data_IF_745668399697
#
_entry.id   IF_745668399697
#
_cell.length_a   1.000
_cell.length_b   1.000
_cell.length_c   1.000
_cell.angle_alpha   90.00
_cell.angle_beta   90.00
_cell.angle_gamma   90.00
#
_symmetry.space_group_name_H-M   'P 1'
#
loop_
_entity.id
_entity.type
_entity.pdbx_description
1 polymer ?
#
# COMPACT_ATOMS: atom_id res chain seq x y z
N UNK A 1 83.41 -20.68 -38.84
CA UNK A 1 84.71 -19.98 -38.04
C UNK A 1 83.89 -18.94 -37.05
N UNK A 2 84.95 -18.51 -35.92
CA UNK A 2 85.05 -17.36 -35.05
C UNK A 2 83.50 -17.00 -34.33
N UNK A 3 83.19 -17.18 -33.46
CA UNK A 3 83.79 -17.04 -31.92
C UNK A 3 84.32 -15.36 -31.85
N UNK A 4 83.52 -15.21 -30.74
CA UNK A 4 83.88 -14.54 -30.01
C UNK A 4 83.14 -14.27 -28.17
N UNK A 5 83.80 -14.65 -27.30
CA UNK A 5 83.09 -14.72 -25.51
C UNK A 5 83.31 -13.19 -25.60
N UNK A 6 82.71 -12.92 -24.58
CA UNK A 6 82.77 -11.60 -23.64
C UNK A 6 82.17 -11.79 -22.55
N UNK A 7 82.69 -12.13 -20.91
CA UNK A 7 82.03 -11.84 -20.00
C UNK A 7 81.76 -10.33 -19.72
N UNK A 8 81.25 -10.00 -18.42
CA UNK A 8 80.71 -9.29 -17.57
C UNK A 8 80.14 -9.49 -16.79
N UNK A 9 80.53 -9.35 -15.57
CA UNK A 9 80.46 -8.80 -14.19
C UNK A 9 79.20 -8.32 -13.45
N UNK A 10 78.81 -9.52 -12.72
CA UNK A 10 77.77 -8.69 -11.84
C UNK A 10 78.12 -7.60 -10.83
N UNK A 11 77.02 -6.67 -10.99
CA UNK A 11 76.99 -5.30 -9.61
C UNK A 11 75.68 -5.33 -8.75
N UNK A 12 75.58 -6.25 -7.56
CA UNK A 12 74.93 -6.08 -7.06
C UNK A 12 74.19 -5.07 -5.90
N UNK A 13 73.25 -4.09 -6.45
CA UNK A 13 72.47 -3.05 -5.80
C UNK A 13 71.45 -3.11 -5.39
N UNK A 14 71.88 -3.23 -3.66
CA UNK A 14 71.00 -3.22 -2.81
C UNK A 14 70.15 -2.11 -2.49
N UNK A 15 69.05 -1.78 -2.67
CA UNK A 15 68.16 -1.22 -2.62
C UNK A 15 66.79 -1.45 -1.55
N UNK A 16 67.44 -0.55 -0.27
CA UNK A 16 66.60 -0.48 1.03
C UNK A 16 65.36 0.31 0.43
N UNK A 17 63.89 -0.90 0.32
CA UNK A 17 62.80 0.00 0.14
C UNK A 17 62.41 0.28 1.49
N UNK A 18 62.07 1.80 1.94
CA UNK A 18 61.32 2.02 3.03
C UNK A 18 59.73 1.58 3.17
N UNK A 19 59.31 0.53 3.91
CA UNK A 19 58.31 1.00 3.59
C UNK A 19 57.19 1.84 4.13
N UNK A 20 56.66 2.69 3.54
CA UNK A 20 55.65 3.93 4.25
C UNK A 20 54.20 3.02 4.14
N UNK A 21 53.91 2.87 5.40
CA UNK A 21 52.58 2.29 5.47
C UNK A 21 51.87 4.11 5.17
N UNK A 22 51.26 4.07 3.84
CA UNK A 22 50.24 5.19 3.78
C UNK A 22 49.03 4.65 3.48
N UNK A 23 47.97 4.93 4.03
CA UNK A 23 46.70 4.65 3.94
C UNK A 23 46.46 5.32 2.19
N UNK A 24 46.07 4.32 2.14
CA UNK A 24 45.82 4.59 0.06
C UNK A 24 44.37 4.53 0.47
N UNK A 25 43.98 5.59 0.71
CA UNK A 25 41.89 5.90 0.72
C UNK A 25 41.91 5.97 -0.82
N UNK A 26 42.00 4.86 -1.69
CA UNK A 26 41.68 5.02 -2.79
C UNK A 26 39.91 5.78 -3.16
N UNK A 27 40.62 6.96 -3.56
CA UNK A 27 39.09 7.80 -3.96
C UNK A 27 37.97 6.68 -4.99
N UNK A 28 37.18 6.79 -4.02
CA UNK A 28 35.65 6.12 -4.86
C UNK A 28 35.67 6.66 -5.84
N UNK A 29 35.52 5.95 -6.91
CA UNK A 29 35.28 6.48 -8.35
C UNK A 29 33.93 6.85 -7.78
N UNK A 30 33.24 8.05 -8.74
CA UNK A 30 31.94 8.12 -9.14
C UNK A 30 31.22 7.02 -9.79
N UNK A 31 30.51 6.08 -9.46
CA UNK A 31 30.00 4.91 -9.50
C UNK A 31 28.76 5.67 -11.26
N UNK A 32 28.72 5.25 -12.27
CA UNK A 32 28.66 5.64 -13.59
C UNK A 32 26.52 4.94 -12.61
N UNK A 33 25.86 6.63 -12.62
CA UNK A 33 24.22 6.14 -12.39
C UNK A 33 23.98 5.36 -13.15
N UNK A 34 24.29 4.74 -14.79
CA UNK A 34 23.72 3.83 -15.50
C UNK A 34 23.60 2.74 -15.10
N UNK A 35 24.93 2.26 -14.02
CA UNK A 35 25.35 1.25 -13.92
C UNK A 35 24.47 0.66 -12.44
N UNK A 36 24.15 1.93 -11.63
CA UNK A 36 23.63 1.65 -10.27
C UNK A 36 22.00 0.93 -10.38
N UNK A 37 22.12 -0.07 -9.53
CA UNK A 37 20.64 -0.40 -9.72
C UNK A 37 19.93 -0.19 -8.66
N UNK A 38 18.67 0.20 -8.86
CA UNK A 38 17.49 0.46 -7.74
C UNK A 38 16.96 -0.69 -6.80
N UNK A 39 16.80 -0.74 -5.71
CA UNK A 39 16.52 -1.22 -4.91
C UNK A 39 15.76 -0.07 -3.92
N UNK A 40 14.32 -0.94 -3.19
CA UNK A 40 13.65 -0.75 -2.51
C UNK A 40 13.37 -1.32 -1.31
N UNK A 41 12.94 -0.66 -0.49
CA UNK A 41 12.35 -0.45 1.08
C UNK A 41 10.88 -0.26 1.01
N UNK A 42 10.31 -0.99 1.36
CA UNK A 42 8.69 -0.77 1.51
C UNK A 42 8.22 -1.21 3.21
N UNK A 43 7.74 0.49 3.49
CA UNK A 43 7.14 -0.26 4.83
C UNK A 43 5.77 0.06 4.79
N UNK A 44 4.86 -0.46 5.19
CA UNK A 44 3.57 -1.04 5.72
C UNK A 44 2.57 -0.22 6.13
N UNK A 45 1.26 0.80 6.04
CA UNK A 45 0.87 1.95 7.20
C UNK A 45 0.57 1.06 8.38
N UNK A 46 0.96 2.10 9.44
CA UNK A 46 0.38 2.09 10.85
C UNK A 46 1.11 0.88 11.71
N UNK A 47 2.36 0.24 10.86
CA UNK A 47 3.38 -0.50 11.78
C UNK A 47 4.18 -0.04 12.76
N UNK A 48 3.38 0.04 14.08
CA UNK A 48 4.28 -0.16 15.35
C UNK A 48 4.80 -1.52 15.63
N UNK A 49 5.78 -1.73 16.22
CA UNK A 49 6.41 -3.31 15.79
C UNK A 49 6.00 -4.09 16.95
N UNK A 50 4.48 -4.18 16.91
CA UNK A 50 3.75 -5.16 17.56
C UNK A 50 2.49 -5.07 17.01
N UNK A 51 1.86 -4.95 15.76
CA UNK A 51 0.91 -5.36 14.86
C UNK A 51 1.15 -6.25 13.68
N UNK A 52 0.51 -7.46 13.27
CA UNK A 52 1.02 -8.07 12.13
C UNK A 52 -0.39 -7.54 11.03
N UNK A 53 0.01 -6.53 10.17
CA UNK A 53 -0.74 -6.74 9.02
C UNK A 53 0.40 -6.00 8.41
N UNK A 54 0.69 -6.96 7.39
CA UNK A 54 2.20 -7.23 6.71
C UNK A 54 1.53 -7.01 5.31
N UNK A 55 2.84 -6.81 4.33
CA UNK A 55 2.43 -7.57 2.70
C UNK A 55 2.71 -9.13 2.66
N UNK A 56 1.75 -10.07 2.25
CA UNK A 56 2.33 -11.12 2.12
C UNK A 56 3.25 -11.59 1.16
N UNK A 57 3.39 -12.89 1.03
CA UNK A 57 4.51 -13.06 -0.36
C UNK A 57 3.40 -13.29 -1.22
N UNK A 58 3.69 -12.79 -2.63
CA UNK A 58 3.15 -12.11 -3.78
C UNK A 58 2.34 -11.72 -3.85
N UNK A 59 2.39 -10.18 -2.93
CA UNK A 59 2.03 -9.02 -2.99
C UNK A 59 2.23 -8.61 -3.84
N UNK A 60 2.07 -7.52 -4.59
CA UNK A 60 2.26 -6.77 -5.60
C UNK A 60 1.90 -5.24 -5.96
N UNK A 61 3.12 -4.73 -5.87
CA UNK A 61 2.84 -2.48 -5.75
C UNK A 61 3.33 -2.46 -7.05
N UNK A 62 2.52 -1.28 -8.30
CA UNK A 62 3.12 -0.67 -9.28
C UNK A 62 4.33 0.48 -8.77
N UNK A 63 4.86 0.96 -9.47
CA UNK A 63 6.12 1.57 -9.52
C UNK A 63 5.96 2.63 -10.64
N UNK A 64 5.85 3.74 -10.05
CA UNK A 64 6.68 5.01 -10.88
C UNK A 64 7.99 5.57 -10.71
N UNK A 65 8.83 6.15 -11.09
CA UNK A 65 9.92 6.83 -11.49
C UNK A 65 9.97 7.83 -12.28
N UNK A 66 9.70 9.09 -11.60
CA UNK A 66 9.47 10.20 -12.91
C UNK A 66 10.80 11.18 -12.70
N UNK A 67 10.99 11.92 -13.32
CA UNK A 67 11.45 13.32 -13.29
C UNK A 67 11.53 13.86 -12.32
N UNK A 68 12.32 14.59 -11.17
CA UNK A 68 11.70 15.27 -9.87
C UNK A 68 10.80 16.72 -10.40
N UNK A 69 11.38 17.58 -11.98
CA UNK A 69 11.02 18.56 -12.77
C UNK A 69 10.03 18.61 -13.01
N UNK A 70 9.21 16.89 -14.13
CA UNK A 70 8.07 16.64 -15.05
C UNK A 70 7.33 16.30 -13.52
N UNK A 71 5.67 16.64 -14.46
CA UNK A 71 5.06 15.89 -13.62
C UNK A 71 4.93 14.42 -13.98
N UNK A 72 4.21 12.78 -13.21
CA UNK A 72 3.62 12.13 -13.30
C UNK A 72 3.40 11.69 -14.50
N UNK A 73 3.42 10.85 -15.69
CA UNK A 73 3.13 10.67 -17.01
C UNK A 73 2.60 9.12 -16.69
N UNK A 74 2.06 8.74 -17.66
CA UNK A 74 1.33 7.39 -18.33
C UNK A 74 2.55 6.41 -18.57
N UNK A 75 3.36 7.21 -19.54
CA UNK A 75 4.86 6.94 -20.13
C UNK A 75 5.47 7.97 -20.04
N UNK A 76 6.82 7.11 -20.51
CA UNK A 76 7.64 8.25 -20.31
C UNK A 76 8.99 8.89 -19.54
N UNK A 77 8.59 8.35 -18.39
CA UNK A 77 9.35 8.35 -16.95
C UNK A 77 9.79 7.18 -17.31
N UNK A 78 11.38 7.33 -15.97
CA UNK A 78 12.87 6.18 -16.06
C UNK A 78 11.55 5.19 -16.16
N UNK A 79 10.63 4.78 -14.88
CA UNK A 79 10.07 3.68 -14.65
C UNK A 79 8.45 3.93 -15.10
N UNK A 80 8.19 3.40 -15.64
CA UNK A 80 6.76 3.24 -16.08
C UNK A 80 5.71 1.92 -15.54
N UNK A 81 5.41 2.23 -14.69
CA UNK A 81 3.84 1.45 -13.75
C UNK A 81 5.09 -0.23 -14.00
N UNK A 82 6.11 -0.42 -13.23
CA UNK A 82 6.56 -1.51 -12.86
C UNK A 82 5.93 -2.25 -12.04
N UNK A 83 6.30 -3.73 -12.12
CA UNK A 83 5.34 -4.46 -10.76
C UNK A 83 6.79 -4.86 -9.74
N UNK A 84 6.83 -4.35 -8.70
CA UNK A 84 7.22 -4.88 -7.38
C UNK A 84 6.64 -6.13 -7.30
N UNK A 85 7.05 -7.52 -7.08
CA UNK A 85 6.84 -8.92 -6.33
C UNK A 85 7.43 -8.49 -5.14
N UNK A 86 6.61 -8.87 -3.92
CA UNK A 86 7.18 -9.99 -2.39
C UNK A 86 7.46 -10.65 -2.71
N UNK A 87 8.51 -11.56 -1.77
CA UNK A 87 9.37 -12.56 -1.99
C UNK A 87 9.30 -13.45 -0.71
N UNK A 88 8.36 -12.70 0.01
CA UNK A 88 8.32 -12.68 1.40
C UNK A 88 9.56 -11.84 2.34
N UNK A 89 10.54 -11.68 1.39
CA UNK A 89 11.95 -10.98 2.48
C UNK A 89 12.21 -9.43 1.85
N UNK A 90 11.90 -9.35 0.16
CA UNK A 90 12.66 -8.08 -0.28
C UNK A 90 11.48 -8.06 -1.43
N UNK A 91 11.23 -6.79 -2.22
CA UNK A 91 10.53 -6.09 -3.19
C UNK A 91 11.29 -6.87 -4.66
N UNK A 92 11.27 -7.19 -5.34
CA UNK A 92 11.71 -7.03 -6.49
C UNK A 92 11.06 -7.08 -7.74
N UNK A 93 11.56 -6.39 -8.69
CA UNK A 93 10.67 -6.38 -10.24
C UNK A 93 11.25 -7.25 -11.03
N UNK A 94 10.69 -7.60 -12.32
CA UNK A 94 10.94 -8.52 -13.13
C UNK A 94 11.98 -8.54 -13.78
N UNK A 95 12.76 -7.37 -13.93
CA UNK A 95 13.45 -7.01 -14.41
C UNK A 95 14.85 -6.30 -13.57
N UNK A 96 16.21 -5.84 -13.68
CA UNK A 96 16.59 -5.09 -13.22
C UNK A 96 16.09 -3.49 -14.01
N UNK A 97 15.99 -2.71 -12.56
CA UNK A 97 15.90 -1.21 -12.63
C UNK A 97 17.47 -0.34 -12.49
N UNK A 98 17.72 0.53 -13.50
CA UNK A 98 18.95 0.65 -13.22
C UNK A 98 18.38 2.57 -13.08
N UNK A 99 19.46 3.33 -12.20
CA UNK A 99 19.52 4.93 -12.05
C UNK A 99 19.72 5.41 -13.40
N UNK A 100 19.46 6.75 -14.23
CA UNK A 100 20.35 7.52 -14.90
C UNK A 100 20.77 8.36 -14.08
N UNK A 101 21.06 9.42 -14.78
CA UNK A 101 21.27 10.90 -14.34
C UNK A 101 20.17 11.55 -14.07
N UNK A 102 20.37 12.15 -12.46
CA UNK A 102 19.03 13.27 -12.38
C UNK A 102 18.46 13.11 -11.00
N UNK A 103 17.61 13.84 -10.77
CA UNK A 103 16.80 14.17 -9.74
C UNK A 103 15.72 13.63 -9.99
N UNK A 104 14.64 12.59 -9.14
CA UNK A 104 13.52 11.64 -9.45
C UNK A 104 12.48 11.84 -8.03
N UNK A 105 11.48 11.41 -8.37
CA UNK A 105 10.36 11.04 -7.87
C UNK A 105 9.56 10.00 -7.94
N UNK A 106 9.63 8.78 -6.99
CA UNK A 106 9.52 7.48 -7.02
C UNK A 106 7.81 7.81 -6.40
N UNK A 107 6.79 7.52 -7.20
CA UNK A 107 5.56 6.68 -6.94
C UNK A 107 4.98 5.29 -6.59
N UNK A 108 4.29 4.76 -5.87
CA UNK A 108 4.15 3.31 -5.70
C UNK A 108 2.37 3.51 -5.22
N UNK A 109 2.07 2.23 -5.72
CA UNK A 109 0.48 2.08 -5.22
C UNK A 109 0.62 0.76 -4.98
N UNK A 110 -0.65 0.25 -4.16
CA UNK A 110 -0.70 -1.09 -3.58
C UNK A 110 -2.34 -1.48 -3.99
N UNK A 111 -3.08 -2.56 -4.43
CA UNK A 111 -2.28 -3.44 -5.09
C UNK A 111 -2.05 -3.11 -6.62
N UNK A 112 -1.06 -4.04 -7.19
CA UNK A 112 -0.69 -3.81 -8.59
C UNK A 112 -1.61 -3.55 -9.68
N UNK A 113 -2.28 -2.57 -10.04
CA UNK A 113 -3.11 -2.78 -11.60
C UNK A 113 -2.42 -2.55 -12.85
N UNK A 114 -2.37 -3.95 -13.54
CA UNK A 114 -1.62 -3.91 -14.84
C UNK A 114 -2.18 -3.37 -16.00
N UNK A 115 -3.44 -2.43 -15.85
CA UNK A 115 -4.34 -1.61 -16.95
C UNK A 115 -4.06 -0.37 -16.60
N UNK A 116 -2.97 0.73 -16.30
CA UNK A 116 -3.11 2.11 -16.07
C UNK A 116 -3.48 2.86 -16.96
N UNK A 117 -4.82 3.24 -17.32
CA UNK A 117 -4.97 4.19 -18.37
C UNK A 117 -5.13 5.48 -18.25
N UNK A 118 -4.84 6.12 -17.09
CA UNK A 118 -4.56 7.62 -16.65
C UNK A 118 -3.96 7.39 -14.86
N UNK A 119 -2.91 8.42 -14.65
CA UNK A 119 -1.82 8.77 -13.66
C UNK A 119 -2.75 9.71 -12.79
N UNK A 120 -3.76 10.54 -13.43
CA UNK A 120 -4.61 11.73 -12.21
C UNK A 120 -5.71 11.31 -12.44
N UNK A 121 -6.25 10.31 -13.16
CA UNK A 121 -7.82 9.95 -13.10
C UNK A 121 -7.94 8.52 -13.14
N UNK A 122 -7.31 7.46 -12.65
CA UNK A 122 -7.39 5.78 -12.89
C UNK A 122 -8.77 5.52 -12.14
N UNK A 123 -9.42 4.90 -13.18
CA UNK A 123 -10.84 4.17 -12.65
C UNK A 123 -10.16 3.05 -11.41
N UNK A 124 -11.24 3.26 -10.26
CA UNK A 124 -11.11 2.04 -9.18
C UNK A 124 -11.99 1.87 -8.60
N UNK A 125 -12.64 0.57 -8.28
CA UNK A 125 -13.60 0.38 -7.49
C UNK A 125 -13.36 -0.56 -6.13
N UNK A 126 -14.26 -0.37 -5.00
CA UNK A 126 -13.74 -1.21 -4.16
C UNK A 126 -14.86 -2.20 -4.31
N UNK A 127 -14.63 -3.30 -3.66
CA UNK A 127 -15.51 -4.61 -4.13
C UNK A 127 -16.78 -4.93 -3.37
N UNK A 128 -18.07 -4.73 -3.91
CA UNK A 128 -19.13 -4.70 -3.07
C UNK A 128 -19.37 -6.10 -1.98
N UNK A 129 -18.45 -7.03 -2.71
CA UNK A 129 -18.25 -8.46 -1.87
C UNK A 129 -17.27 -8.53 -0.88
N UNK A 130 -16.51 -7.69 -0.01
CA UNK A 130 -15.98 -7.73 0.67
C UNK A 130 -15.90 -9.23 1.40
N UNK A 131 -16.71 -10.24 1.80
CA UNK A 131 -16.50 -11.14 2.62
C UNK A 131 -15.93 -12.38 2.08
N UNK A 132 -15.64 -11.95 0.38
CA UNK A 132 -15.17 -12.99 -0.08
C UNK A 132 -12.96 -13.09 0.07
N UNK A 133 -12.89 -14.43 0.20
CA UNK A 133 -11.21 -14.81 0.33
C UNK A 133 -10.37 -14.46 -0.57
N UNK A 134 -9.20 -14.59 -0.24
CA UNK A 134 -7.94 -14.04 -0.92
C UNK A 134 -7.97 -16.03 -1.06
N UNK A 135 -7.54 -15.92 -2.35
CA UNK A 135 -6.72 -17.37 -2.84
C UNK A 135 -5.67 -17.41 -3.15
N UNK A 136 -4.89 -18.09 -3.98
CA UNK A 136 -3.48 -18.18 -4.88
C UNK A 136 -3.12 -17.46 -5.23
N UNK A 137 -4.23 -16.82 -6.13
CA UNK A 137 -4.09 -16.00 -7.25
C UNK A 137 -4.95 -14.91 -7.80
N UNK A 138 -5.61 -14.43 -6.63
CA UNK A 138 -6.69 -13.40 -6.61
C UNK A 138 -6.87 -12.98 -5.13
N UNK A 139 -6.72 -11.42 -4.71
CA UNK A 139 -6.66 -11.17 -3.20
C UNK A 139 -8.68 -10.91 -2.86
N UNK A 140 -8.68 -11.30 -1.88
CA UNK A 140 -10.14 -11.19 -1.23
C UNK A 140 -10.89 -9.66 -1.20
N UNK A 141 -12.01 -9.72 -1.25
CA UNK A 141 -13.02 -8.55 -1.76
C UNK A 141 -12.49 -7.31 -1.25
N UNK A 142 -11.94 -7.65 0.09
CA UNK A 142 -11.41 -6.87 0.98
C UNK A 142 -9.96 -5.82 0.85
N UNK A 143 -9.02 -7.04 1.02
CA UNK A 143 -7.80 -6.53 0.54
C UNK A 143 -7.71 -5.68 -0.99
N UNK A 144 -8.41 -6.13 -1.65
CA UNK A 144 -8.08 -6.01 -3.08
C UNK A 144 -8.72 -4.16 -3.35
N UNK A 145 -9.94 -4.50 -2.01
CA UNK A 145 -10.40 -2.73 -1.86
C UNK A 145 -9.77 -1.68 -1.07
N UNK A 146 -8.60 -2.34 -0.36
CA UNK A 146 -7.02 -1.21 0.53
C UNK A 146 -6.40 -1.20 -0.36
N UNK A 147 -6.78 0.59 -1.24
CA UNK A 147 -5.76 1.03 -2.25
C UNK A 147 -4.30 1.81 -1.20
N UNK A 148 -3.46 1.25 -1.02
CA UNK A 148 -2.54 2.07 -0.73
C UNK A 148 -1.82 3.21 -1.61
N UNK A 149 -1.10 4.23 -0.83
CA UNK A 149 -0.12 4.76 -1.58
C UNK A 149 1.22 5.52 -0.54
N UNK A 150 2.03 5.39 -1.74
CA UNK A 150 3.31 5.76 -1.24
C UNK A 150 4.25 7.18 -1.85
N UNK A 151 4.90 7.75 -1.77
CA UNK A 151 5.37 8.91 -2.56
C UNK A 151 6.92 9.27 -2.03
N UNK A 152 8.04 8.98 -2.75
CA UNK A 152 9.29 9.71 -1.82
C UNK A 152 10.02 10.93 -3.02
N UNK A 153 10.20 11.68 -2.70
CA UNK A 153 10.44 12.93 -3.57
C UNK A 153 12.00 12.80 -3.32
N UNK A 154 12.59 14.02 -4.55
CA UNK A 154 14.00 14.28 -4.64
C UNK A 154 15.14 13.13 -4.41
N UNK A 155 14.84 12.32 -5.09
CA UNK A 155 15.60 11.00 -5.22
C UNK A 155 16.76 11.21 -6.16
N UNK A 156 18.06 10.75 -5.91
CA UNK A 156 19.01 11.05 -6.48
C UNK A 156 19.67 9.24 -6.44
N UNK A 157 20.38 9.09 -7.54
CA UNK A 157 21.34 8.02 -7.88
C UNK A 157 22.23 7.54 -6.85
N UNK A 158 21.96 6.17 -6.38
CA UNK A 158 22.77 5.85 -5.50
C UNK A 158 22.45 4.32 -5.36
N UNK A 159 22.92 3.55 -4.39
CA UNK A 159 23.40 2.29 -3.42
C UNK A 159 22.37 2.29 -2.55
N UNK A 160 22.09 3.45 -2.25
CA UNK A 160 21.14 3.48 -1.13
C UNK A 160 19.63 3.10 -1.56
N UNK A 161 18.99 1.94 -1.07
CA UNK A 161 17.18 1.70 -1.02
C UNK A 161 16.46 3.09 -0.96
N UNK A 162 15.40 3.38 -2.03
CA UNK A 162 14.33 3.90 -2.23
C UNK A 162 13.69 3.14 -1.13
N UNK A 163 12.92 4.25 -0.02
CA UNK A 163 12.17 4.19 1.02
C UNK A 163 10.88 4.49 0.24
N UNK A 164 10.02 3.45 0.67
CA UNK A 164 8.16 3.83 0.17
C UNK A 164 7.31 3.35 1.23
N UNK A 165 7.19 4.40 1.85
CA UNK A 165 6.26 4.66 3.29
C UNK A 165 4.35 4.48 2.94
N UNK A 166 4.00 3.48 2.79
CA UNK A 166 2.82 3.09 2.45
C UNK A 166 2.00 4.09 3.39
N UNK A 167 0.40 4.64 3.08
CA UNK A 167 -0.49 5.00 3.58
C UNK A 167 -1.91 4.50 2.81
N UNK A 168 -2.87 4.29 3.40
CA UNK A 168 -4.26 4.09 3.32
C UNK A 168 -4.86 5.33 2.50
N UNK A 169 -5.34 5.48 1.88
CA UNK A 169 -6.11 6.52 0.77
C UNK A 169 -7.53 6.17 1.06
N UNK A 170 -7.82 4.76 1.29
CA UNK A 170 -9.15 4.42 1.00
C UNK A 170 -9.58 5.09 2.52
N UNK A 171 -11.03 4.84 2.89
CA UNK A 171 -11.75 4.90 4.30
C UNK A 171 -12.18 3.61 4.76
N UNK A 172 -11.80 2.85 6.03
CA UNK A 172 -12.17 2.15 6.87
C UNK A 172 -13.31 2.18 7.76
N UNK A 173 -14.43 1.28 7.68
CA UNK A 173 -15.89 1.30 8.41
C UNK A 173 -15.21 -0.21 9.69
N UNK A 174 -15.04 0.23 11.00
CA UNK A 174 -14.80 -0.90 11.71
C UNK A 174 -16.13 -0.77 12.26
N UNK A 175 -16.96 -2.28 12.39
CA UNK A 175 -18.15 -2.56 13.12
C UNK A 175 -17.98 -3.37 14.36
N UNK A 176 -18.34 -2.99 15.48
CA UNK A 176 -18.42 -3.98 16.48
C UNK A 176 -19.94 -4.27 16.94
N UNK A 177 -20.56 -5.18 17.16
CA UNK A 177 -21.73 -5.75 17.43
C UNK A 177 -21.75 -5.48 19.24
N UNK A 178 -22.72 -5.32 19.79
CA UNK A 178 -22.63 -4.74 21.27
C UNK A 178 -23.60 -5.40 21.58
N UNK A 179 -23.95 -6.20 22.57
CA UNK A 179 -25.26 -7.30 23.17
C UNK A 179 -25.76 -5.94 23.66
N UNK A 180 -27.06 -5.85 23.99
CA UNK A 180 -28.19 -4.85 24.26
C UNK A 180 -28.22 -5.68 25.92
N UNK A 181 -29.00 -4.59 26.70
CA UNK A 181 -29.18 -5.47 27.90
C UNK A 181 -30.29 -6.45 27.59
N UNK A 182 -31.46 -6.06 26.84
CA UNK A 182 -32.48 -6.85 27.08
C UNK A 182 -32.12 -7.85 25.80
N UNK A 183 -31.55 -8.09 24.89
CA UNK A 183 -30.85 -9.10 24.86
C UNK A 183 -30.51 -10.59 25.40
N UNK A 184 -31.23 -11.48 24.98
CA UNK A 184 -31.17 -12.73 25.62
C UNK A 184 -30.23 -14.20 24.61
N UNK A 185 -29.19 -14.83 25.50
CA UNK A 185 -29.00 -15.64 25.44
C UNK A 185 -27.21 -14.89 24.53
N UNK A 186 -26.47 -15.99 23.58
CA UNK A 186 -25.20 -15.29 23.19
C UNK A 186 -25.42 -14.78 21.91
N UNK A 187 -24.44 -13.52 21.66
CA UNK A 187 -24.21 -13.07 20.45
C UNK A 187 -24.12 -14.05 19.16
N UNK A 188 -24.34 -14.51 18.50
CA UNK A 188 -24.08 -15.33 17.45
C UNK A 188 -23.03 -14.62 16.57
N UNK A 189 -22.12 -15.60 16.15
CA UNK A 189 -20.94 -15.81 15.70
C UNK A 189 -21.10 -15.43 13.91
N UNK A 190 -22.18 -15.59 13.05
CA UNK A 190 -22.56 -15.62 12.03
C UNK A 190 -23.39 -14.80 11.58
N UNK A 191 -23.13 -13.81 11.77
CA UNK A 191 -24.19 -12.10 11.20
C UNK A 191 -23.41 -11.93 10.00
N UNK A 192 -24.39 -11.43 8.85
CA UNK A 192 -24.09 -10.96 7.56
C UNK A 192 -24.26 -9.33 8.30
N UNK A 193 -23.27 -8.33 8.00
CA UNK A 193 -22.76 -6.63 7.76
C UNK A 193 -22.87 -6.37 7.02
N UNK A 194 -24.07 -5.73 6.03
CA UNK A 194 -24.00 -4.55 5.19
C UNK A 194 -23.86 -3.25 5.56
N UNK A 195 -22.93 -2.56 4.33
CA UNK A 195 -23.20 -1.06 4.37
C UNK A 195 -23.75 -0.36 3.23
N UNK A 196 -24.86 0.38 3.57
CA UNK A 196 -25.63 0.70 2.49
C UNK A 196 -25.59 2.59 1.73
N UNK A 197 -25.89 2.83 0.83
CA UNK A 197 -26.19 3.63 0.32
C UNK A 197 -23.98 4.35 -0.12
N UNK A 198 -23.63 3.47 -0.32
CA UNK A 198 -21.84 4.12 -0.72
C UNK A 198 -21.82 3.99 -2.01
N UNK A 199 -21.30 4.73 -2.19
CA UNK A 199 -20.80 4.79 -4.39
C UNK A 199 -19.42 3.56 -4.42
N UNK A 200 -19.30 2.92 -4.65
CA UNK A 200 -17.88 1.55 -4.54
C UNK A 200 -17.00 2.46 -5.96
N UNK A 201 -17.48 3.40 -6.54
CA UNK A 201 -16.53 4.14 -7.92
C UNK A 201 -15.59 5.14 -7.47
N UNK A 202 -14.26 4.58 -7.67
CA UNK A 202 -13.68 6.24 -7.59
C UNK A 202 -13.06 6.70 -8.94
N UNK A 203 -12.29 7.77 -8.73
CA UNK A 203 -10.55 7.80 -9.98
C UNK A 203 -9.69 8.46 -8.67
N UNK A 204 -9.07 7.53 -9.07
CA UNK A 204 -7.41 8.08 -8.32
C UNK A 204 -6.29 8.67 -9.25
N UNK A 205 -5.68 9.73 -8.21
CA UNK A 205 -4.65 10.46 -8.96
C UNK A 205 -3.45 9.65 -7.94
N UNK A 206 -2.59 8.98 -8.90
CA UNK A 206 -1.44 8.58 -8.80
C UNK A 206 -0.19 9.20 -7.84
N UNK A 207 0.13 11.00 -8.89
CA UNK A 207 0.62 11.65 -8.56
C UNK A 207 0.59 11.90 -6.86
N UNK A 208 -0.99 12.50 -6.58
CA UNK A 208 -1.04 13.08 -5.64
C UNK A 208 -1.34 12.21 -4.33
N UNK A 209 -1.54 10.47 -4.46
CA UNK A 209 -1.99 9.65 -3.94
C UNK A 209 -3.48 10.35 -3.20
N UNK A 210 -4.68 10.84 -4.35
CA UNK A 210 -5.63 10.84 -3.73
C UNK A 210 -6.82 9.78 -4.55
N UNK A 211 -7.92 9.43 -3.74
CA UNK A 211 -9.09 8.63 -4.38
C UNK A 211 -10.22 9.75 -4.20
N UNK A 212 -10.91 9.78 -5.03
CA UNK A 212 -12.23 10.58 -5.47
C UNK A 212 -13.24 9.54 -5.74
N UNK A 213 -14.49 9.76 -5.16
CA UNK A 213 -15.34 9.19 -5.33
C UNK A 213 -16.05 9.63 -6.83
N UNK A 214 -16.16 8.67 -7.61
CA UNK A 214 -16.92 9.17 -8.80
C UNK A 214 -18.20 9.50 -9.11
N UNK A 215 -18.39 10.91 -9.43
CA UNK A 215 -19.52 11.73 -9.38
C UNK A 215 -20.62 11.36 -9.81
N UNK A 216 -20.76 10.30 -11.23
CA UNK A 216 -21.76 9.73 -11.95
C UNK A 216 -21.72 8.74 -10.93
N UNK A 217 -21.39 7.69 -10.05
CA UNK A 217 -21.25 6.51 -10.00
C UNK A 217 -22.56 6.20 -9.31
N UNK A 218 -23.05 4.92 -9.26
CA UNK A 218 -24.02 4.57 -8.66
C UNK A 218 -23.86 3.88 -6.81
N UNK A 219 -25.25 4.41 -6.21
CA UNK A 219 -24.91 3.95 -4.81
C UNK A 219 -25.44 2.12 -4.86
N UNK A 220 -24.91 1.36 -4.11
CA UNK A 220 -24.60 0.02 -3.66
C UNK A 220 -24.68 -0.27 -2.28
N UNK A 221 -24.51 -0.98 -2.00
CA UNK A 221 -24.16 -1.91 -1.27
C UNK A 221 -23.02 -2.95 -0.86
N UNK A 222 -22.34 -2.65 -0.57
CA UNK A 222 -21.42 -3.41 0.32
C UNK A 222 -21.56 -4.61 1.50
N UNK A 223 -21.11 -5.83 1.02
CA UNK A 223 -21.19 -6.70 2.47
C UNK A 223 -19.37 -6.64 3.21
N UNK A 224 -19.57 -6.34 4.00
CA UNK A 224 -18.19 -6.32 5.22
C UNK A 224 -18.03 -7.47 5.15
N UNK A 225 -16.60 -7.98 5.58
CA UNK A 225 -15.46 -8.73 5.98
C UNK A 225 -15.79 -8.73 7.31
N UNK A 226 -15.45 -9.94 7.62
CA UNK A 226 -15.96 -10.48 9.40
C UNK A 226 -14.19 -10.41 9.75
N UNK A 227 -14.43 -9.74 10.60
CA UNK A 227 -12.75 -9.67 11.39
C UNK A 227 -12.53 -10.72 12.49
N UNK A 228 -14.01 -11.09 13.44
CA UNK A 228 -13.82 -12.05 14.43
C UNK A 228 -15.28 -12.07 14.29
N UNK A 229 -15.70 -12.88 15.31
CA UNK A 229 -17.04 -13.23 15.98
C UNK A 229 -18.13 -11.73 15.98
N UNK A 230 -17.96 -10.97 16.35
CA UNK A 230 -18.71 -9.48 16.51
C UNK A 230 -18.08 -8.38 16.02
N UNK A 231 -16.53 -8.76 14.99
CA UNK A 231 -16.02 -7.49 14.58
C UNK A 231 -16.24 -7.91 12.67
N UNK A 232 -16.41 -6.43 12.63
CA UNK A 232 -16.69 -6.16 10.89
C UNK A 232 -15.90 -5.18 10.25
N UNK A 233 -15.33 -5.48 9.71
CA UNK A 233 -14.58 -4.29 8.51
C UNK A 233 -15.45 -4.05 7.29
N UNK A 234 -14.96 -2.95 6.45
CA UNK A 234 -15.08 -2.69 4.99
C UNK A 234 -14.42 -1.38 4.86
N UNK A 235 -13.89 -1.64 3.56
CA UNK A 235 -13.25 -0.21 2.61
C UNK A 235 -14.17 0.49 1.84
N UNK A 236 -14.29 1.20 2.38
CA UNK A 236 -15.46 2.35 1.67
C UNK A 236 -14.37 3.34 0.72
N UNK A 237 -14.90 4.13 -0.54
CA UNK A 237 -14.56 4.91 -1.15
C UNK A 237 -14.66 6.16 -0.21
N UNK A 238 -13.46 7.72 -0.28
CA UNK A 238 -13.87 8.61 0.62
C UNK A 238 -15.24 9.25 0.34
N UNK A 239 -16.17 9.77 1.16
CA UNK A 239 -17.52 10.21 0.57
C UNK A 239 -18.45 10.45 2.13
N UNK A 240 -19.29 11.17 1.50
CA UNK A 240 -20.32 11.74 2.46
C UNK A 240 -21.73 11.10 2.44
N UNK A 241 -22.27 10.99 3.17
CA UNK A 241 -23.79 11.05 3.24
C UNK A 241 -23.75 12.36 4.18
N UNK A 242 -25.12 12.75 3.40
CA UNK A 242 -25.28 13.72 4.00
C UNK A 242 -27.10 13.63 5.23
N UNK A 243 -28.30 13.17 4.26
CA UNK A 243 -29.28 12.70 5.34
C UNK A 243 -28.83 11.25 5.74
N UNK A 244 -29.87 11.33 6.88
CA UNK A 244 -29.95 10.24 7.46
C UNK A 244 -30.15 9.32 6.80
N UNK A 245 -30.11 7.99 6.77
CA UNK A 245 -30.45 6.87 5.64
C UNK A 245 -30.02 5.69 6.43
N UNK A 246 -30.21 4.84 5.75
CA UNK A 246 -29.49 3.40 6.34
C UNK A 246 -28.38 3.32 5.74
N UNK A 247 -27.68 3.03 6.90
CA UNK A 247 -26.44 3.21 6.74
C UNK A 247 -25.94 1.62 6.72
N UNK A 248 -26.17 1.37 7.97
CA UNK A 248 -25.69 -0.40 8.42
C UNK A 248 -26.79 -1.07 8.65
N UNK A 249 -26.76 -2.53 7.86
CA UNK A 249 -27.76 -3.40 8.08
C UNK A 249 -27.08 -4.56 8.69
N UNK A 250 -27.88 -5.30 9.63
CA UNK A 250 -27.19 -6.45 10.11
C UNK A 250 -28.10 -7.65 10.63
N UNK A 251 -27.83 -8.62 9.57
CA UNK A 251 -28.78 -10.16 9.43
C UNK A 251 -27.95 -10.54 10.55
N UNK A 252 -28.97 -11.43 11.19
CA UNK A 252 -28.31 -12.42 12.43
C UNK A 252 -30.10 -13.26 12.86
N UNK A 253 -29.89 -14.47 12.70
CA UNK A 253 -31.00 -15.13 13.52
C UNK A 253 -32.52 -15.24 12.52
N UNK A 254 -32.23 -14.44 11.56
CA UNK A 254 -33.52 -14.47 10.64
C UNK A 254 -34.18 -12.70 10.96
N UNK A 255 -33.42 -12.32 11.53
CA UNK A 255 -33.76 -10.98 11.81
C UNK A 255 -32.69 -9.85 11.29
N UNK A 256 -33.43 -8.65 10.66
CA UNK A 256 -32.69 -7.67 10.30
C UNK A 256 -32.62 -6.03 10.83
N UNK A 257 -31.87 -5.92 11.19
CA UNK A 257 -31.32 -4.91 12.20
C UNK A 257 -31.24 -3.54 11.67
N UNK A 258 -31.99 -2.42 11.12
CA UNK A 258 -31.39 -1.09 10.35
C UNK A 258 -31.13 -0.24 11.07
N UNK A 259 -29.56 0.60 10.85
CA UNK A 259 -29.48 1.33 11.21
C UNK A 259 -29.16 2.78 10.47
N UNK A 260 -29.89 3.87 10.91
CA UNK A 260 -29.53 5.02 9.98
C UNK A 260 -28.82 6.44 10.83
N UNK A 261 -28.13 7.15 9.68
CA UNK A 261 -27.44 7.73 10.17
C UNK A 261 -26.56 8.64 8.99
N UNK A 262 -26.01 9.84 9.62
CA UNK A 262 -25.16 11.01 8.82
C UNK A 262 -23.85 10.02 8.85
N UNK A 263 -22.72 10.27 7.82
CA UNK A 263 -21.62 9.74 7.99
C UNK A 263 -20.70 10.49 6.75
N UNK A 264 -19.34 10.48 7.25
CA UNK A 264 -18.41 11.19 6.38
C UNK A 264 -17.55 10.19 6.55
N UNK A 265 -16.90 9.24 5.40
CA UNK A 265 -15.85 8.26 5.28
C UNK A 265 -14.80 9.32 4.93
N UNK A 266 -13.86 9.36 5.60
CA UNK A 266 -12.46 10.35 5.29
C UNK A 266 -11.42 9.52 4.94
N UNK A 267 -10.67 10.30 3.98
CA UNK A 267 -9.69 9.22 3.69
C UNK A 267 -8.79 8.74 4.17
N UNK A 268 -8.31 7.80 4.62
CA UNK A 268 -7.25 7.11 5.42
C UNK A 268 -7.58 7.23 7.02
N UNK A 269 -8.50 6.87 7.15
CA UNK A 269 -9.37 6.97 8.44
C UNK A 269 -9.88 5.91 8.48
N UNK A 270 -9.40 5.41 9.99
CA UNK A 270 -10.75 4.23 10.01
C UNK A 270 -11.53 4.87 11.19
N UNK A 271 -12.85 4.37 10.95
CA UNK A 271 -13.95 4.92 11.65
C UNK A 271 -14.42 3.79 12.93
N UNK A 272 -14.71 3.83 13.81
CA UNK A 272 -15.40 2.68 14.67
C UNK A 272 -16.76 3.06 14.87
N UNK A 273 -17.25 2.08 14.87
CA UNK A 273 -18.78 2.06 14.81
C UNK A 273 -19.17 1.01 15.70
N UNK A 274 -19.94 1.07 17.26
CA UNK A 274 -20.65 -0.03 17.67
C UNK A 274 -22.16 0.34 17.83
N UNK A 275 -22.54 -0.78 17.27
CA UNK A 275 -24.16 -1.06 17.05
C UNK A 275 -24.85 -2.09 18.16
N UNK A 276 -25.31 -1.22 19.34
CA UNK A 276 -25.76 -2.06 20.03
C UNK A 276 -27.43 -2.65 19.77
N UNK A 277 -27.66 -4.02 19.44
CA UNK A 277 -28.24 -5.05 18.91
C UNK A 277 -29.03 -5.44 20.44
N UNK A 278 -30.61 -4.64 20.23
CA UNK A 278 -31.77 -5.23 21.11
C UNK A 278 -32.10 -6.35 21.08
N UNK A 279 -32.99 -6.81 21.80
CA UNK A 279 -34.11 -7.67 21.04
C UNK A 279 -35.00 -7.38 20.49
N UNK A 280 -35.95 -6.47 20.26
CA UNK A 280 -36.14 -5.63 20.16
C UNK A 280 -35.94 -4.82 18.80
N UNK A 281 -35.69 -5.10 17.21
CA UNK A 281 -34.91 -4.26 15.79
C UNK A 281 -35.30 -3.19 16.03
N UNK A 282 -36.36 -2.19 16.47
CA UNK A 282 -36.63 -1.34 16.30
C UNK A 282 -35.86 -0.23 17.80
N UNK A 283 -35.58 -0.63 18.53
CA UNK A 283 -34.53 -0.08 19.49
C UNK A 283 -33.46 -0.27 19.59
N UNK A 284 -32.70 -0.38 18.37
CA UNK A 284 -31.03 -0.47 18.09
C UNK A 284 -30.89 1.01 18.44
N UNK A 285 -29.04 0.77 18.50
CA UNK A 285 -28.30 2.01 18.88
C UNK A 285 -26.87 1.82 18.28
N UNK A 286 -26.77 2.99 17.02
CA UNK A 286 -25.63 3.46 16.33
C UNK A 286 -24.61 4.05 17.17
N UNK A 287 -23.45 3.91 17.99
CA UNK A 287 -22.64 4.46 18.83
C UNK A 287 -21.37 4.69 18.02
N UNK A 288 -21.29 5.68 17.60
CA UNK A 288 -19.77 6.78 16.60
C UNK A 288 -18.98 6.24 17.78
N UNK A 289 -17.40 5.55 17.65
CA UNK A 289 -16.46 5.29 18.69
C UNK A 289 -15.69 6.51 18.47
N UNK A 290 -14.40 6.01 17.62
CA UNK A 290 -13.63 6.80 17.59
C UNK A 290 -12.83 7.06 16.16
N UNK A 291 -12.21 7.54 15.83
CA UNK A 291 -11.19 7.81 14.72
C UNK A 291 -9.94 7.46 14.53
N UNK A 292 -9.11 6.69 14.01
CA UNK A 292 -7.92 6.28 13.87
C UNK A 292 -7.49 6.33 12.39
N UNK A 293 -6.42 7.67 12.77
CA UNK A 293 -5.56 8.21 11.18
C UNK A 293 -4.82 6.87 10.77
N UNK A 294 -4.07 6.81 9.71
CA UNK A 294 -3.29 5.60 8.92
C UNK A 294 -3.25 4.16 10.03
N UNK A 295 -4.55 3.85 10.07
CA UNK A 295 -4.90 2.76 10.62
C UNK A 295 -3.34 1.21 10.26
#
# INVERSE_FOLDING_TARGET
MNNHIIRCVALALVVFTLAACGDDLEPTQPQDPKSTPMTFVVDYPGQTRATATDFERNDRIGLYIADAKEPLELAGNLVNNEALTFDGNKWEAGRTLYWDEGTYNAYAYYPYMQNVTSVTDQPFSVSTDQSTQKTATALGGYEASDLLFATTKDVKASDSPVRLTFKHIMSKLKIRLIKGEDFEGDMPTTAKVYIHNTVPTATIDLQAGVATRYVKGTRQTIVAHQDGDTSYSAIIVPQRIDNRQPLVEVEMMGVSYLFESKFLFKPGTEHLVNLVISENPDKVKINIGGEKQNW
#
